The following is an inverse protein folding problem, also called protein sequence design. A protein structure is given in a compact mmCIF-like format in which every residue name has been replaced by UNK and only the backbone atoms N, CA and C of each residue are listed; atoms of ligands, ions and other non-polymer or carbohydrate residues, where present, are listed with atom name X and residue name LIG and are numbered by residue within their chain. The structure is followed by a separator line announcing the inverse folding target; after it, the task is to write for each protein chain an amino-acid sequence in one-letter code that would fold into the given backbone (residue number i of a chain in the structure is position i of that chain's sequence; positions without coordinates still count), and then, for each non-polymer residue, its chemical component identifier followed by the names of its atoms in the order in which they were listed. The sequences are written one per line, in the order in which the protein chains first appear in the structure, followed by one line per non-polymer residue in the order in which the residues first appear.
data_IF_893944829123
#
_entry.id   IF_893944829123
#
_cell.length_a   1.000
_cell.length_b   1.000
_cell.length_c   1.000
_cell.angle_alpha   90.00
_cell.angle_beta   90.00
_cell.angle_gamma   90.00
#
_symmetry.space_group_name_H-M   'P 1'
#
loop_
_entity.id
_entity.type
_entity.pdbx_description
1 polymer ?
#
# COMPACT_ATOMS: atom_id res chain seq x y z
N UNK A 1 -21.19 -4.31 5.60
CA UNK A 1 -20.12 -3.98 4.95
C UNK A 1 -19.88 -4.20 3.74
N UNK A 2 -20.37 -2.83 2.91
CA UNK A 2 -20.99 -2.66 1.24
C UNK A 2 -19.57 -3.02 0.73
N UNK A 3 -19.79 -3.96 -0.74
CA UNK A 3 -18.96 -4.25 -1.38
C UNK A 3 -17.92 -3.64 -2.14
N UNK A 4 -17.97 -2.25 -1.98
CA UNK A 4 -16.82 -1.14 -2.26
C UNK A 4 -15.65 -0.88 -1.35
N UNK A 5 -16.49 -1.56 0.36
CA UNK A 5 -15.63 -1.40 1.11
C UNK A 5 -14.49 -2.59 1.10
N UNK A 6 -15.31 -3.67 0.65
CA UNK A 6 -14.91 -5.24 0.60
C UNK A 6 -13.71 -5.16 -0.09
N UNK A 7 -14.22 -4.46 -1.56
CA UNK A 7 -13.28 -4.45 -2.61
C UNK A 7 -12.02 -3.73 -2.23
N UNK A 8 -11.90 -2.86 -1.43
CA UNK A 8 -10.96 -1.77 -0.79
C UNK A 8 -10.22 -2.28 -0.22
N UNK A 9 -10.67 -2.98 1.08
CA UNK A 9 -9.94 -4.00 1.69
C UNK A 9 -8.87 -4.72 1.01
N UNK A 10 -9.60 -5.89 0.39
CA UNK A 10 -8.97 -6.74 -0.59
C UNK A 10 -7.68 -6.38 -1.28
N UNK A 11 -8.02 -4.77 -2.25
CA UNK A 11 -7.10 -4.23 -2.65
C UNK A 11 -5.84 -3.86 -1.65
N UNK A 12 -5.81 -3.36 -0.79
CA UNK A 12 -5.18 -2.86 0.13
C UNK A 12 -4.38 -4.28 0.84
N UNK A 13 -4.88 -4.72 0.90
CA UNK A 13 -4.05 -6.33 1.68
C UNK A 13 -3.17 -6.69 0.43
N UNK A 14 -3.81 -6.63 -1.18
CA UNK A 14 -2.76 -6.94 -2.12
C UNK A 14 -1.46 -6.29 -2.48
N UNK A 15 -1.77 -4.73 -1.97
CA UNK A 15 -0.66 -4.44 -1.75
C UNK A 15 0.33 -4.22 -0.57
N UNK A 16 -0.12 -4.32 0.19
CA UNK A 16 0.31 -4.70 1.22
C UNK A 16 1.72 -5.86 1.34
N UNK A 17 0.99 -6.93 0.54
CA UNK A 17 1.50 -8.72 0.08
C UNK A 17 3.01 -8.55 -1.01
N UNK A 18 2.40 -7.87 -2.01
CA UNK A 18 3.39 -7.12 -2.78
C UNK A 18 4.36 -5.95 -2.21
N UNK A 19 4.47 -5.58 -1.42
CA UNK A 19 5.11 -4.63 -1.05
C UNK A 19 6.34 -5.49 -0.47
N UNK A 20 5.65 -6.23 0.97
CA UNK A 20 6.31 -7.41 1.54
C UNK A 20 7.20 -8.12 0.63
N UNK A 21 6.87 -8.76 -0.47
CA UNK A 21 7.61 -9.35 -1.22
C UNK A 21 8.29 -8.90 -1.97
N UNK A 22 7.92 -7.77 -2.48
CA UNK A 22 9.84 -6.43 -3.33
C UNK A 22 10.47 -6.22 -2.21
N UNK A 23 10.45 -5.82 -0.63
CA UNK A 23 11.66 -5.45 0.10
C UNK A 23 11.54 -6.98 1.18
N UNK A 24 11.28 -7.99 0.70
CA UNK A 24 11.92 -9.48 1.30
C UNK A 24 11.30 -8.98 3.07
N UNK A 25 10.19 -8.49 2.97
CA UNK A 25 9.34 -8.40 4.60
C UNK A 25 8.38 -9.39 4.71
N UNK A 26 7.47 -9.69 6.15
CA UNK A 26 6.71 -10.11 6.06
C UNK A 26 5.32 -9.15 5.83
N UNK A 27 4.37 -9.99 5.60
CA UNK A 27 2.98 -9.11 5.65
C UNK A 27 2.80 -8.18 6.76
N UNK A 28 3.25 -8.81 7.96
CA UNK A 28 3.01 -7.85 9.04
C UNK A 28 3.93 -6.82 9.13
N UNK A 29 5.35 -7.03 9.35
CA UNK A 29 6.39 -5.86 9.07
C UNK A 29 5.80 -4.60 7.57
N UNK A 30 5.40 -5.50 6.70
CA UNK A 30 5.04 -4.57 5.75
C UNK A 30 3.84 -3.42 6.07
N UNK A 31 2.72 -4.10 6.70
CA UNK A 31 1.98 -3.29 6.92
C UNK A 31 2.54 -2.42 8.00
N UNK A 32 3.28 -3.10 8.96
CA UNK A 32 3.46 -1.64 9.89
C UNK A 32 4.57 -0.80 9.50
N UNK A 33 5.53 -1.31 8.40
CA UNK A 33 6.60 0.18 7.94
C UNK A 33 5.29 0.68 7.03
N UNK A 34 4.14 0.24 6.29
CA UNK A 34 3.49 1.11 5.72
C UNK A 34 2.35 2.38 6.12
N UNK A 35 2.12 1.80 7.58
CA UNK A 35 1.18 2.20 8.71
C UNK A 35 2.08 3.52 9.03
N UNK A 36 3.08 3.41 9.31
CA UNK A 36 4.08 4.61 10.12
C UNK A 36 4.15 5.39 9.00
N UNK A 37 4.60 5.17 7.88
CA UNK A 37 5.46 6.24 7.12
C UNK A 37 3.98 7.15 6.15
N UNK A 38 2.61 6.38 5.99
CA UNK A 38 1.67 6.98 5.63
C UNK A 38 1.25 5.89 4.44
N UNK A 39 1.94 5.23 4.36
CA UNK A 39 1.88 4.50 2.76
C UNK A 39 0.22 3.67 2.80
N UNK A 40 -0.61 3.51 4.06
CA UNK A 40 -1.84 2.78 4.01
C UNK A 40 -2.74 3.93 3.78
N UNK A 41 -2.60 4.97 4.52
CA UNK A 41 -3.28 6.53 4.26
C UNK A 41 -3.05 6.85 2.98
N UNK A 42 -2.56 6.72 1.95
CA UNK A 42 -2.34 7.01 0.53
C UNK A 42 -3.29 6.14 0.00
N UNK A 43 -3.38 4.82 -0.09
CA UNK A 43 -4.32 3.95 -0.43
C UNK A 43 -5.51 4.17 -0.06
N UNK A 44 -5.78 4.63 1.26
CA UNK A 44 -7.12 4.54 1.59
C UNK A 44 -7.69 6.00 0.60
N UNK A 45 -6.97 6.75 0.56
CA UNK A 45 -7.65 8.41 0.00
C UNK A 45 -7.41 8.03 -1.15
N UNK A 46 -6.58 7.18 -2.23
CA UNK A 46 -6.90 7.33 -3.51
C UNK A 46 -6.57 6.12 -4.15
N UNK A 47 -7.78 5.43 -3.64
CA UNK A 47 -7.80 3.85 -4.16
C UNK A 47 -8.70 4.07 -5.28
N UNK A 48 -9.62 4.82 -5.01
CA UNK A 48 -10.52 5.08 -6.67
C UNK A 48 -9.47 4.85 -8.04
N UNK A 49 -8.42 5.87 -7.66
CA UNK A 49 -7.62 5.95 -8.85
C UNK A 49 -6.85 4.55 -8.99
N UNK A 50 -6.39 4.95 -8.05
CA UNK A 50 -4.80 3.69 -7.84
C UNK A 50 -4.89 2.08 -8.07
N UNK A 51 -6.36 1.98 -8.18
CA UNK A 51 -6.56 0.31 -8.43
C UNK A 51 -7.06 0.55 -10.03
N UNK A 52 -7.22 1.03 -10.27
CA UNK A 52 -6.86 1.26 -11.76
C UNK A 52 -5.54 1.06 -12.29
N UNK A 53 -4.83 1.59 -11.79
CA UNK A 53 -3.50 1.54 -12.05
C UNK A 53 -2.79 0.00 -12.01
N UNK A 54 -1.51 -0.18 -13.14
CA UNK A 54 -0.38 -1.20 -12.55
C UNK A 54 -0.13 -1.23 -11.09
N UNK A 55 0.17 -2.47 -10.98
CA UNK A 55 0.35 -2.76 -9.23
C UNK A 55 1.63 -2.16 -9.19
N UNK A 56 2.87 -2.46 -9.89
CA UNK A 56 4.08 -1.34 -10.06
C UNK A 56 3.80 -0.44 -9.45
N UNK A 57 3.30 0.33 -10.60
CA UNK A 57 3.13 2.38 -10.39
C UNK A 57 2.37 2.33 -9.23
N UNK A 58 1.65 1.29 -8.27
CA UNK A 58 1.01 1.76 -6.75
C UNK A 58 1.91 1.29 -5.91
N UNK A 59 3.20 0.50 -6.54
CA UNK A 59 4.58 0.22 -5.78
C UNK A 59 5.36 1.09 -5.53
N UNK A 60 5.41 1.89 -6.61
CA UNK A 60 6.60 3.36 -7.03
C UNK A 60 6.17 3.83 -6.18
N UNK A 61 4.67 4.50 -6.34
CA UNK A 61 3.75 5.37 -5.42
C UNK A 61 4.02 5.34 -3.78
N UNK A 62 4.09 4.17 -3.39
CA UNK A 62 3.99 3.78 -2.01
C UNK A 62 5.22 3.84 -1.60
N UNK A 63 6.47 3.65 -2.29
CA UNK A 63 7.92 3.77 -2.14
C UNK A 63 8.25 5.43 -1.67
N UNK A 64 7.61 6.53 -2.94
CA UNK A 64 7.75 7.27 -2.92
C UNK A 64 6.92 8.17 -1.65
N UNK A 65 5.96 7.85 -1.50
CA UNK A 65 4.73 8.42 0.26
C UNK A 65 6.08 7.68 1.05
N UNK A 66 6.25 6.89 1.20
CA UNK A 66 7.03 6.48 2.57
C UNK A 66 8.55 6.90 2.73
N UNK A 67 8.97 6.93 1.33
CA UNK A 67 10.38 8.02 1.70
C UNK A 67 10.22 9.55 2.35
N UNK A 68 9.26 10.39 1.48
CA UNK A 68 8.97 11.08 1.84
C UNK A 68 8.48 11.30 3.37
N UNK A 69 7.99 10.46 4.17
CA UNK A 69 7.63 10.06 5.44
C UNK A 69 8.72 9.83 6.28
N UNK A 70 9.65 9.73 5.89
CA UNK A 70 10.83 9.15 6.60
C UNK A 70 11.00 8.04 6.38
N UNK A 71 10.83 7.04 5.61
CA UNK A 71 10.67 5.79 5.80
C UNK A 71 12.09 5.62 4.50
N UNK A 72 12.80 4.55 5.10
CA UNK A 72 14.38 4.19 4.11
C UNK A 72 14.34 3.21 3.35
N UNK A 73 12.78 2.15 2.82
CA UNK A 73 12.80 1.64 1.84
C UNK A 73 12.83 2.20 0.46
#
# INVERSE_FOLDING_TARGET
MSQKTLFKIQYINLCIDEFARKFRLTPQVAHNYLSRYKGLEFLNEHYDYEHTQALWQTQDALRTICQRNGGTL
#
